data_IF_248460572186
#
_entry.id   IF_248460572186
#
_cell.length_a   1.000
_cell.length_b   1.000
_cell.length_c   1.000
_cell.angle_alpha   90.00
_cell.angle_beta   90.00
_cell.angle_gamma   90.00
#
_symmetry.space_group_name_H-M   'P 1'
#
loop_
_entity.id
_entity.type
_entity.pdbx_description
1 polymer ?
#
# COMPACT_ATOMS: atom_id res chain seq x y z
N UNK A 1 -27.20 11.08 35.41
CA UNK A 1 -26.51 12.05 34.94
C UNK A 1 -25.03 11.37 34.81
N UNK A 2 -24.47 10.72 33.62
CA UNK A 2 -23.69 9.63 33.59
C UNK A 2 -22.58 10.80 32.67
N UNK A 3 -21.67 10.65 33.21
CA UNK A 3 -20.25 11.63 32.85
C UNK A 3 -19.46 10.94 31.71
N UNK A 4 -19.14 12.02 30.77
CA UNK A 4 -18.20 12.36 29.69
C UNK A 4 -16.65 11.50 30.21
N UNK A 5 -15.88 10.77 29.34
CA UNK A 5 -14.81 10.41 29.15
C UNK A 5 -14.44 10.33 27.27
N UNK A 6 -14.28 11.92 27.24
CA UNK A 6 -13.51 12.02 25.98
C UNK A 6 -12.06 12.25 26.61
N UNK A 7 -10.83 11.49 25.37
CA UNK A 7 -9.57 11.24 25.73
C UNK A 7 -9.35 12.12 24.50
N UNK A 8 -8.96 13.45 24.60
CA UNK A 8 -8.22 14.45 23.88
C UNK A 8 -6.29 14.22 24.03
N UNK A 9 -5.62 13.96 23.13
CA UNK A 9 -4.04 13.47 22.91
C UNK A 9 -3.57 15.28 22.49
N UNK A 10 -3.16 16.36 23.16
CA UNK A 10 -2.59 17.06 23.29
C UNK A 10 -1.07 16.86 22.99
N UNK A 11 -0.39 17.72 22.50
CA UNK A 11 0.84 17.53 22.08
C UNK A 11 1.60 17.97 23.23
N UNK A 12 2.78 17.33 24.08
CA UNK A 12 3.84 17.68 24.98
C UNK A 12 5.49 17.51 24.90
N UNK A 13 6.50 17.82 24.45
CA UNK A 13 7.50 17.00 24.65
C UNK A 13 8.27 16.69 25.65
N UNK A 14 8.46 15.62 25.83
CA UNK A 14 9.62 15.08 26.96
C UNK A 14 10.30 13.64 26.46
N UNK A 15 11.56 13.69 26.44
CA UNK A 15 12.51 12.80 26.17
C UNK A 15 12.21 11.53 27.65
N UNK A 16 12.70 10.23 27.36
CA UNK A 16 12.52 9.05 27.79
C UNK A 16 11.23 8.26 27.67
N UNK A 17 11.41 7.23 26.79
CA UNK A 17 10.36 5.87 26.33
C UNK A 17 10.94 5.21 27.23
N UNK A 18 10.47 4.96 27.87
CA UNK A 18 9.85 3.58 29.09
C UNK A 18 9.04 2.66 28.05
N UNK A 19 9.34 1.73 28.22
CA UNK A 19 8.73 0.73 27.35
C UNK A 19 7.23 0.54 28.43
N UNK A 20 6.24 1.31 28.39
CA UNK A 20 4.77 1.12 29.19
C UNK A 20 3.91 -0.20 28.40
N UNK A 21 4.58 -2.27 29.32
CA UNK A 21 3.94 -2.68 28.67
C UNK A 21 2.35 -2.49 29.42
N UNK A 22 1.74 -2.68 28.48
CA UNK A 22 0.05 -3.16 29.18
C UNK A 22 -0.18 -4.05 28.98
N UNK A 23 -0.21 -4.54 30.56
CA UNK A 23 -0.40 -5.16 31.54
C UNK A 23 -1.88 -5.56 31.92
N UNK A 24 -2.80 -6.23 32.05
CA UNK A 24 -3.93 -6.54 32.08
C UNK A 24 -4.78 -7.09 31.20
N UNK A 25 -5.55 -8.26 31.71
CA UNK A 25 -6.22 -9.04 30.85
C UNK A 25 -7.97 -8.26 30.86
N UNK A 26 -7.82 -7.92 29.26
CA UNK A 26 -8.54 -6.99 29.04
C UNK A 26 -10.15 -8.60 29.15
N UNK A 27 -10.85 -7.96 29.57
CA UNK A 27 -12.30 -9.14 29.20
C UNK A 27 -12.60 -8.92 27.93
N UNK A 28 -12.39 -10.14 26.92
CA UNK A 28 -13.02 -10.19 25.90
C UNK A 28 -14.01 -9.70 25.16
N UNK A 29 -14.60 -8.60 24.62
CA UNK A 29 -15.83 -8.95 24.40
C UNK A 29 -16.74 -10.52 23.92
N UNK A 30 -17.98 -10.75 24.17
CA UNK A 30 -18.37 -11.69 23.62
C UNK A 30 -18.21 -11.46 21.66
N UNK A 31 -18.81 -12.74 20.91
CA UNK A 31 -18.83 -11.83 19.82
C UNK A 31 -19.66 -11.45 19.17
N UNK A 32 -21.12 -11.11 19.97
CA UNK A 32 -22.00 -10.64 19.31
C UNK A 32 -21.85 -9.12 19.94
N UNK A 33 -21.44 -8.68 21.18
CA UNK A 33 -20.79 -7.61 21.49
C UNK A 33 -19.97 -6.49 20.69
N UNK A 34 -18.52 -7.66 20.00
CA UNK A 34 -17.63 -7.15 19.02
C UNK A 34 -18.64 -6.59 17.71
N UNK A 35 -19.56 -7.14 17.60
CA UNK A 35 -20.16 -7.34 16.06
C UNK A 35 -21.18 -6.27 16.39
N UNK A 36 -21.61 -5.72 17.36
CA UNK A 36 -22.67 -4.97 17.75
C UNK A 36 -22.00 -3.25 17.53
N UNK A 37 -20.43 -3.50 18.46
CA UNK A 37 -19.35 -2.59 18.63
C UNK A 37 -18.96 -1.89 16.60
N UNK A 38 -18.96 -2.43 15.98
CA UNK A 38 -18.33 -2.81 14.71
C UNK A 38 -19.37 -2.20 13.91
N UNK A 39 -20.91 -2.47 14.41
CA UNK A 39 -21.79 -2.20 13.47
C UNK A 39 -22.14 -0.94 13.60
N UNK A 40 -21.80 -0.38 14.91
CA UNK A 40 -21.97 1.06 15.19
C UNK A 40 -20.99 2.06 14.92
N UNK A 41 -19.82 1.72 14.48
CA UNK A 41 -19.05 2.29 14.09
C UNK A 41 -18.99 2.76 12.25
N UNK A 42 -20.41 1.95 11.73
CA UNK A 42 -20.42 2.76 10.12
C UNK A 42 -19.08 2.96 9.29
N UNK A 43 -18.64 1.57 9.34
CA UNK A 43 -16.87 1.66 8.82
C UNK A 43 -17.36 1.39 7.34
N UNK A 44 -18.16 0.88 6.80
CA UNK A 44 -18.27 0.76 5.29
C UNK A 44 -18.53 2.08 4.60
N UNK A 45 -19.24 3.10 5.52
CA UNK A 45 -20.04 4.38 4.97
C UNK A 45 -18.40 5.75 5.01
N UNK A 46 -17.69 5.30 5.73
CA UNK A 46 -16.64 6.36 6.36
C UNK A 46 -15.01 6.35 5.52
N UNK A 47 -15.00 7.81 4.91
CA UNK A 47 -13.61 7.77 4.59
C UNK A 47 -12.69 8.12 5.38
N UNK A 48 -11.67 7.83 4.98
CA UNK A 48 -9.93 7.55 5.90
C UNK A 48 -9.39 8.61 5.51
N UNK A 49 -8.27 9.31 6.12
CA UNK A 49 -7.43 10.08 5.61
C UNK A 49 -6.17 8.56 5.61
N UNK A 50 -5.49 8.75 4.72
CA UNK A 50 -4.45 7.20 4.14
C UNK A 50 -3.31 7.65 5.32
N UNK A 51 -2.92 9.10 5.62
CA UNK A 51 -1.78 9.28 6.56
C UNK A 51 -2.22 9.06 8.06
N UNK A 52 -3.32 9.38 8.56
CA UNK A 52 -3.66 8.82 9.52
C UNK A 52 -3.54 7.33 10.03
N UNK A 53 -4.62 6.54 8.77
CA UNK A 53 -4.25 4.80 8.94
C UNK A 53 -3.04 4.43 8.71
N UNK A 54 -1.51 5.11 8.11
CA UNK A 54 -0.43 5.01 8.26
C UNK A 54 0.42 4.91 9.25
N UNK A 55 0.18 6.59 10.01
CA UNK A 55 0.33 6.77 11.60
C UNK A 55 -0.64 5.93 12.58
N UNK A 56 -1.24 6.04 12.51
CA UNK A 56 -2.33 4.30 13.41
C UNK A 56 -1.69 3.34 13.76
N UNK A 57 -1.08 2.84 12.62
CA UNK A 57 -0.82 1.40 12.08
C UNK A 57 0.63 1.34 12.62
N UNK A 58 1.42 1.71 12.32
CA UNK A 58 3.27 1.71 12.21
C UNK A 58 3.85 2.90 12.89
N UNK A 59 3.16 4.08 13.61
CA UNK A 59 3.82 4.93 14.44
C UNK A 59 4.58 6.06 13.09
N UNK A 60 5.01 5.72 12.04
CA UNK A 60 5.52 6.76 11.03
C UNK A 60 4.63 7.41 10.05
N UNK A 61 5.00 8.71 9.83
CA UNK A 61 4.63 9.64 8.83
C UNK A 61 4.43 9.47 7.18
N UNK A 62 3.09 10.16 6.94
CA UNK A 62 3.33 10.13 5.50
C UNK A 62 3.24 11.97 4.62
N UNK A 63 4.75 11.81 4.20
CA UNK A 63 4.99 13.23 4.56
C UNK A 63 4.74 13.38 2.77
N UNK A 64 4.30 14.77 2.88
CA UNK A 64 3.30 15.08 1.72
C UNK A 64 4.73 15.88 0.62
N UNK A 65 4.89 15.22 -0.73
CA UNK A 65 5.91 15.85 -1.53
C UNK A 65 6.03 17.21 -1.80
N UNK A 66 6.93 17.86 -1.60
CA UNK A 66 7.22 19.51 -1.32
C UNK A 66 7.83 19.71 -3.15
N UNK A 67 7.80 20.90 -3.98
CA UNK A 67 8.39 20.77 -5.11
C UNK A 67 9.98 21.41 -4.92
N UNK A 68 10.41 22.08 -3.70
CA UNK A 68 11.57 22.54 -2.59
C UNK A 68 12.43 21.60 -1.96
N UNK A 69 12.06 20.34 -1.89
CA UNK A 69 12.69 19.45 -1.27
C UNK A 69 13.84 18.79 -2.62
N UNK A 70 15.37 19.09 -2.28
CA UNK A 70 15.93 18.14 -3.59
C UNK A 70 15.88 16.96 -3.70
N UNK A 71 15.36 16.10 -2.33
CA UNK A 71 15.10 14.77 -2.35
C UNK A 71 13.97 14.25 -3.09
N UNK A 72 13.49 15.56 -2.60
CA UNK A 72 11.76 15.20 -3.45
C UNK A 72 11.91 15.23 -4.79
N UNK A 73 12.92 16.21 -5.03
CA UNK A 73 12.28 16.52 -6.68
C UNK A 73 13.86 15.17 -7.78
N UNK A 74 14.55 14.87 -6.97
CA UNK A 74 15.54 14.00 -7.11
C UNK A 74 14.72 12.58 -7.26
N UNK A 75 14.29 11.86 -6.45
CA UNK A 75 12.94 10.79 -6.68
C UNK A 75 11.68 11.08 -7.70
N UNK A 76 11.56 12.06 -7.23
CA UNK A 76 10.32 12.49 -8.68
C UNK A 76 10.64 12.68 -9.68
N UNK A 77 12.15 13.02 -10.28
CA UNK A 77 12.89 12.80 -11.76
C UNK A 77 12.87 11.60 -12.13
N UNK A 78 13.36 10.70 -11.13
CA UNK A 78 13.73 9.23 -11.40
C UNK A 78 12.92 8.84 -11.55
N UNK A 79 11.45 8.99 -10.84
CA UNK A 79 10.57 8.30 -11.00
C UNK A 79 9.66 8.31 -12.77
N UNK A 80 10.07 9.22 -13.00
CA UNK A 80 9.62 10.46 -14.17
C UNK A 80 10.37 9.22 -15.50
N UNK A 81 11.41 9.43 -15.43
CA UNK A 81 12.31 9.11 -16.26
C UNK A 81 12.49 7.60 -16.35
N UNK A 82 12.34 6.61 -15.49
CA UNK A 82 12.13 5.44 -15.23
C UNK A 82 10.47 4.65 -15.65
N UNK A 83 9.48 5.21 -15.48
CA UNK A 83 8.15 5.12 -15.97
C UNK A 83 8.07 5.11 -17.28
N UNK A 84 8.56 6.58 -18.09
CA UNK A 84 9.00 7.07 -19.88
C UNK A 84 9.80 5.23 -19.94
N UNK A 85 10.47 4.89 -19.51
CA UNK A 85 11.65 3.90 -20.10
C UNK A 85 10.62 2.58 -20.50
N UNK A 86 10.15 2.56 -18.91
CA UNK A 86 9.07 1.03 -18.97
C UNK A 86 8.11 1.12 -19.80
N UNK A 87 7.38 2.64 -20.23
CA UNK A 87 6.72 2.00 -21.22
C UNK A 87 7.11 2.20 -22.33
N UNK A 88 8.33 2.24 -22.77
CA UNK A 88 8.79 2.18 -23.90
C UNK A 88 9.30 0.85 -24.36
N UNK A 89 10.17 -0.05 -23.21
CA UNK A 89 10.31 -1.51 -22.84
C UNK A 89 9.23 -1.90 -23.19
N UNK A 90 7.82 -1.96 -22.56
CA UNK A 90 6.95 -2.84 -22.74
C UNK A 90 5.75 -2.96 -23.70
N UNK A 91 5.73 -1.47 -24.19
CA UNK A 91 5.05 -1.48 -25.82
C UNK A 91 6.10 -2.29 -27.34
N UNK A 92 7.41 -2.20 -27.09
CA UNK A 92 8.29 -3.13 -27.89
C UNK A 92 7.92 -3.88 -28.18
N UNK A 93 8.79 -4.61 -29.42
CA UNK A 93 8.08 -5.91 -29.93
C UNK A 93 8.31 -7.52 -28.81
N UNK A 94 9.78 -6.85 -28.57
CA UNK A 94 10.29 -8.08 -27.65
C UNK A 94 9.36 -7.66 -26.20
N UNK A 95 8.40 -7.05 -25.46
CA UNK A 95 7.65 -7.06 -24.64
C UNK A 95 7.26 -8.55 -23.71
N UNK A 96 7.58 -8.86 -22.93
CA UNK A 96 7.08 -9.91 -22.13
C UNK A 96 5.89 -10.37 -22.02
N UNK A 97 5.34 -9.17 -22.01
CA UNK A 97 3.49 -8.88 -21.66
C UNK A 97 2.70 -8.82 -22.80
N UNK A 98 3.44 -9.34 -24.10
CA UNK A 98 2.55 -9.96 -25.46
C UNK A 98 1.69 -11.10 -24.98
N UNK A 99 0.90 -11.32 -25.62
CA UNK A 99 -0.18 -12.80 -25.15
C UNK A 99 -0.39 -12.60 -23.90
N UNK A 100 0.27 -11.60 -22.89
CA UNK A 100 -0.92 -12.31 -21.57
C UNK A 100 -2.38 -11.77 -21.56
N UNK A 101 -2.85 -13.06 -21.56
CA UNK A 101 -4.40 -13.11 -21.05
C UNK A 101 -4.84 -12.46 -20.28
N UNK A 102 -4.23 -11.96 -18.88
CA UNK A 102 -5.23 -11.22 -17.87
C UNK A 102 -3.86 -10.07 -17.42
N UNK A 103 -4.08 -9.13 -17.41
CA UNK A 103 -2.86 -7.65 -16.96
C UNK A 103 -2.69 -7.86 -15.50
N UNK A 104 -3.05 -8.84 -14.84
CA UNK A 104 -2.75 -8.71 -13.57
C UNK A 104 -1.32 -9.35 -13.41
N UNK A 105 -1.07 -10.08 -14.51
CA UNK A 105 -0.47 -11.43 -14.69
C UNK A 105 1.20 -9.93 -15.12
N UNK A 106 1.16 -8.82 -15.42
CA UNK A 106 1.67 -8.26 -15.90
C UNK A 106 2.31 -6.95 -14.73
N UNK A 107 1.65 -6.88 -13.74
CA UNK A 107 2.34 -5.67 -12.66
C UNK A 107 3.51 -5.76 -12.30
N UNK A 108 3.94 -7.54 -12.27
CA UNK A 108 5.34 -7.85 -11.92
C UNK A 108 6.64 -7.48 -12.42
N UNK A 109 6.15 -7.42 -13.94
CA UNK A 109 7.11 -6.78 -14.41
C UNK A 109 7.50 -5.45 -14.35
N UNK A 110 6.75 -4.77 -14.26
CA UNK A 110 6.33 -2.92 -13.84
C UNK A 110 7.44 -2.81 -12.62
N UNK A 111 7.16 -3.70 -11.32
CA UNK A 111 7.14 -3.90 -10.34
C UNK A 111 9.15 -4.12 -10.06
N UNK A 112 9.31 -4.70 -11.19
CA UNK A 112 10.55 -5.11 -11.36
C UNK A 112 11.97 -4.53 -12.24
N UNK A 113 10.96 -3.73 -13.30
CA UNK A 113 12.05 -2.66 -14.31
C UNK A 113 11.79 -1.48 -13.99
N UNK A 114 10.54 -1.37 -12.84
CA UNK A 114 11.05 0.08 -12.08
C UNK A 114 12.08 -0.20 -10.95
N UNK A 115 12.64 -0.70 -9.93
CA UNK A 115 13.40 -1.51 -9.40
C UNK A 115 14.60 -1.21 -10.10
N UNK A 116 14.67 -1.92 -10.86
CA UNK A 116 16.33 -2.03 -11.34
C UNK A 116 16.85 -0.88 -11.99
N UNK A 117 15.72 0.45 -13.21
CA UNK A 117 15.75 1.17 -13.14
C UNK A 117 16.01 2.72 -12.34
N UNK A 118 15.53 2.68 -11.45
CA UNK A 118 15.69 3.24 -10.12
C UNK A 118 16.79 3.12 -9.12
N UNK A 119 16.79 1.53 -8.94
CA UNK A 119 18.74 1.46 -7.97
C UNK A 119 19.66 1.68 -9.30
N UNK A 120 19.72 1.92 -10.07
CA UNK A 120 20.18 2.18 -11.04
C UNK A 120 20.94 3.66 -11.80
N UNK A 121 20.11 4.08 -10.66
CA UNK A 121 20.52 5.68 -10.76
C UNK A 121 21.40 6.73 -9.72
N UNK A 122 22.19 7.38 -10.11
CA UNK A 122 23.04 7.83 -9.69
C UNK A 122 22.43 8.87 -7.87
N UNK A 123 23.46 8.50 -6.94
CA UNK A 123 22.66 8.88 -5.59
C UNK A 123 21.36 8.33 -5.35
N UNK A 124 20.47 7.51 -5.82
CA UNK A 124 19.64 6.68 -5.22
C UNK A 124 19.57 4.96 -4.74
N UNK A 125 18.98 4.83 -4.19
CA UNK A 125 18.72 3.10 -4.12
C UNK A 125 17.41 2.84 -4.29
N UNK A 126 17.31 1.88 -4.62
CA UNK A 126 15.54 0.92 -4.80
C UNK A 126 15.64 -0.23 -4.67
N UNK A 127 15.19 -0.55 -3.64
CA UNK A 127 14.67 -2.20 -3.33
C UNK A 127 13.77 -2.36 -2.76
N UNK A 128 13.00 -3.97 -2.22
CA UNK A 128 11.59 -4.45 -2.38
C UNK A 128 12.23 -3.88 -0.41
N UNK A 129 10.93 -3.30 0.43
CA UNK A 129 10.87 -2.97 1.20
C UNK A 129 10.97 -3.86 2.87
N UNK A 130 12.32 -3.86 3.52
CA UNK A 130 12.07 -4.58 4.41
C UNK A 130 11.10 -4.46 5.55
N UNK A 131 10.76 -5.67 6.16
CA UNK A 131 9.51 -5.48 7.30
C UNK A 131 10.66 -5.30 8.62
N UNK A 132 9.63 -4.60 9.46
CA UNK A 132 10.02 -4.05 11.27
C UNK A 132 10.81 -5.01 11.74
N UNK A 133 10.62 -6.45 11.44
CA UNK A 133 11.03 -7.42 11.91
C UNK A 133 12.98 -7.76 10.90
N UNK A 134 13.19 -7.29 10.28
CA UNK A 134 14.51 -7.36 9.04
C UNK A 134 14.03 -8.02 8.15
N UNK A 135 12.98 -8.71 7.73
CA UNK A 135 12.81 -9.92 6.67
C UNK A 135 12.37 -9.25 5.44
N UNK A 136 12.68 -9.34 4.56
CA UNK A 136 12.43 -8.98 2.51
C UNK A 136 10.79 -9.68 2.87
N UNK A 137 9.86 -9.09 2.40
CA UNK A 137 8.23 -9.50 1.94
C UNK A 137 8.21 -8.72 0.73
N UNK A 138 7.92 -9.42 0.06
CA UNK A 138 7.55 -8.83 -1.54
C UNK A 138 5.76 -8.83 -1.37
N UNK A 139 5.14 -9.61 -0.77
CA UNK A 139 3.83 -9.48 -0.94
C UNK A 139 3.03 -8.24 0.10
N UNK A 140 2.33 -7.47 -0.47
CA UNK A 140 2.11 -6.71 0.36
C UNK A 140 2.05 -4.67 0.11
N UNK A 141 1.64 -3.66 0.33
CA UNK A 141 1.88 -2.33 0.82
C UNK A 141 3.45 -2.13 1.22
N UNK A 142 4.39 -1.38 0.60
CA UNK A 142 4.36 -1.29 -0.43
C UNK A 142 5.39 -2.00 -1.39
N UNK A 143 5.42 -1.92 -2.53
CA UNK A 143 6.03 -2.91 -3.30
C UNK A 143 7.76 -2.53 -3.46
N UNK A 144 7.84 -1.15 -3.09
CA UNK A 144 9.33 -0.35 -3.74
C UNK A 144 9.90 0.47 -2.70
N UNK A 145 11.04 0.54 -1.79
CA UNK A 145 11.32 1.49 -0.97
C UNK A 145 12.49 2.44 -1.95
N UNK A 146 12.62 3.90 -1.73
CA UNK A 146 13.57 4.54 -2.34
C UNK A 146 14.13 5.65 -1.26
N UNK A 147 15.75 5.79 -2.04
CA UNK A 147 15.95 6.49 -1.16
C UNK A 147 16.97 7.00 -1.84
N UNK A 148 17.24 9.07 -1.90
CA UNK A 148 18.03 9.48 -2.20
C UNK A 148 19.23 9.76 -1.17
N UNK A 149 20.16 9.17 -1.47
CA UNK A 149 21.66 9.02 -0.47
C UNK A 149 22.05 10.40 0.14
N UNK A 150 22.25 11.76 -0.94
CA UNK A 150 22.22 13.01 -0.09
C UNK A 150 21.93 13.49 0.74
N UNK A 151 20.39 13.19 0.56
CA UNK A 151 19.63 13.48 2.30
C UNK A 151 18.64 13.19 2.76
N UNK A 152 18.81 11.72 2.83
CA UNK A 152 18.16 10.62 3.27
C UNK A 152 16.64 10.50 3.07
N UNK A 153 16.37 11.07 1.96
CA UNK A 153 14.96 11.11 1.65
C UNK A 153 14.33 10.13 1.27
N UNK A 154 13.03 9.43 1.75
CA UNK A 154 12.60 7.95 2.06
C UNK A 154 10.91 8.44 1.13
N UNK A 155 10.99 7.47 -0.35
CA UNK A 155 9.37 7.27 -0.75
C UNK A 155 9.50 5.90 -1.21
N UNK A 156 8.05 5.62 -0.70
CA UNK A 156 7.76 4.31 -0.79
C UNK A 156 6.95 4.48 -2.73
N UNK A 157 6.99 3.59 -2.74
CA UNK A 157 6.28 3.70 -4.38
C UNK A 157 5.47 1.96 -4.52
N UNK A 158 4.35 2.35 -5.50
CA UNK A 158 3.59 1.51 -5.32
C UNK A 158 2.93 1.50 -7.03
N UNK A 159 3.55 0.77 -7.71
CA UNK A 159 2.72 0.58 -9.30
C UNK A 159 2.29 -0.08 -9.68
N UNK A 160 0.61 0.53 -10.29
CA UNK A 160 -0.66 -0.21 -10.56
C UNK A 160 -0.82 -0.09 -11.92
N UNK A 161 -1.95 -0.78 -12.66
CA UNK A 161 -2.03 -1.32 -13.99
C UNK A 161 -3.51 -0.33 -13.90
N UNK A 162 -4.10 0.31 -14.89
CA UNK A 162 -5.10 0.65 -14.57
C UNK A 162 -5.33 0.52 -16.23
N UNK A 163 -7.00 0.72 -16.91
CA UNK A 163 -7.52 0.71 -17.75
C UNK A 163 -7.88 2.19 -17.92
N UNK A 164 -7.38 2.74 -18.84
CA UNK A 164 -7.55 4.03 -19.71
C UNK A 164 -8.82 5.03 -19.74
N UNK A 165 -9.95 3.90 -19.74
CA UNK A 165 -11.24 4.37 -19.89
C UNK A 165 -11.86 3.99 -17.95
N UNK A 166 -11.28 3.64 -17.51
CA UNK A 166 -11.64 3.55 -15.72
C UNK A 166 -11.11 4.60 -14.79
N UNK A 167 -10.42 5.63 -14.89
CA UNK A 167 -9.93 6.30 -14.10
C UNK A 167 -10.39 6.96 -13.17
N UNK A 168 -12.00 6.82 -13.36
CA UNK A 168 -13.63 7.36 -12.77
C UNK A 168 -13.75 6.28 -11.65
N UNK A 169 -13.61 5.13 -12.34
CA UNK A 169 -13.89 3.76 -11.51
C UNK A 169 -13.86 3.91 -9.81
N UNK A 170 -14.92 3.43 -9.36
CA UNK A 170 -15.04 3.14 -7.98
C UNK A 170 -14.73 1.91 -7.70
N UNK A 171 -13.98 1.13 -8.47
CA UNK A 171 -13.37 -0.44 -8.04
C UNK A 171 -12.12 0.12 -7.83
N UNK A 172 -11.54 -0.59 -6.30
CA UNK A 172 -10.40 -0.81 -5.83
C UNK A 172 -9.42 -1.03 -6.71
N UNK A 173 -8.13 0.05 -7.24
CA UNK A 173 -6.56 -0.33 -7.13
C UNK A 173 -5.84 -0.11 -5.93
N UNK A 174 -5.89 0.51 -5.58
CA UNK A 174 -5.33 0.66 -4.53
C UNK A 174 -5.89 -0.06 -3.06
N UNK A 175 -4.58 -0.98 -2.46
CA UNK A 175 -4.58 -1.54 -1.08
C UNK A 175 -3.64 -1.52 -0.18
N UNK A 176 -3.91 -1.48 1.09
CA UNK A 176 -3.40 -0.84 2.38
C UNK A 176 -3.85 -1.94 3.67
N UNK A 177 -3.06 -3.13 4.08
CA UNK A 177 -4.14 -3.86 5.18
C UNK A 177 -2.43 -3.39 6.04
N UNK A 178 -3.16 -2.79 7.36
CA UNK A 178 -2.57 -2.46 8.47
C UNK A 178 -1.79 -3.75 9.43
N UNK A 179 -0.55 -3.76 9.42
CA UNK A 179 0.00 -5.02 10.09
C UNK A 179 1.09 -4.15 11.13
N UNK A 180 0.66 -4.42 12.54
CA UNK A 180 1.56 -3.80 13.43
C UNK A 180 2.81 -4.51 13.49
N UNK A 181 3.42 -6.01 13.48
CA UNK A 181 4.56 -6.71 14.06
C UNK A 181 5.19 -6.50 12.15
N UNK A 182 4.20 -6.53 11.23
CA UNK A 182 5.27 -6.90 10.27
C UNK A 182 5.18 -5.67 8.55
N UNK A 183 4.82 -4.80 9.26
CA UNK A 183 4.58 -3.55 8.58
C UNK A 183 6.02 -3.67 7.96
N UNK A 184 5.92 -2.94 6.32
CA UNK A 184 6.94 -2.63 5.18
C UNK A 184 7.25 -0.82 5.93
N UNK A 185 6.06 -0.25 6.24
CA UNK A 185 6.15 1.32 6.46
C UNK A 185 7.16 1.38 7.35
N UNK A 186 8.43 1.49 7.48
CA UNK A 186 9.32 1.77 8.31
C UNK A 186 9.80 2.79 8.99
N UNK A 187 9.84 4.10 7.84
CA UNK A 187 10.65 5.25 7.69
C UNK A 187 9.11 6.11 7.94
N UNK A 188 9.58 7.75 7.95
CA UNK A 188 8.65 8.50 7.46
C UNK A 188 9.39 8.77 6.25
N UNK A 189 8.14 9.17 5.45
CA UNK A 189 9.01 8.68 4.04
C UNK A 189 7.24 9.42 3.07
N UNK A 190 7.72 9.85 1.62
CA UNK A 190 6.38 10.37 0.61
C UNK A 190 6.27 9.04 0.44
N UNK A 191 4.57 8.98 -0.14
CA UNK A 191 3.96 7.77 -0.70
C UNK A 191 3.41 8.15 -1.49
N UNK A 192 4.44 7.34 -2.84
CA UNK A 192 3.70 7.65 -4.04
C UNK A 192 2.95 6.11 -4.78
N UNK A 193 1.63 6.85 -5.90
CA UNK A 193 1.36 5.27 -6.50
C UNK A 193 1.58 5.66 -7.98
N UNK A 194 2.39 4.65 -8.81
CA UNK A 194 2.82 5.40 -10.15
C UNK A 194 1.52 4.58 -10.99
N UNK A 195 0.43 4.91 -11.47
CA UNK A 195 -0.58 4.06 -12.57
C UNK A 195 -0.16 4.10 -13.83
N UNK A 196 0.58 3.05 -14.35
CA UNK A 196 0.51 3.29 -15.75
C UNK A 196 -1.14 2.72 -16.37
N UNK A 197 -1.72 3.71 -17.52
CA UNK A 197 -2.82 3.37 -17.99
C UNK A 197 -2.68 2.28 -19.16
N UNK A 198 -3.46 1.50 -19.66
CA UNK A 198 -3.62 0.25 -20.57
C UNK A 198 -4.92 0.81 -21.46
N UNK A 199 -4.97 0.16 -22.64
CA UNK A 199 -6.08 0.35 -23.99
C UNK A 199 -7.17 -1.05 -23.38
N UNK A 200 -6.89 -1.62 -22.76
CA UNK A 200 -7.65 -2.81 -22.41
C UNK A 200 -8.44 -3.89 -23.51
N UNK A 201 -6.90 -3.77 -24.12
CA UNK A 201 -6.99 -5.30 -25.34
C UNK A 201 -6.39 -6.08 -24.72
N UNK A 202 -6.86 -7.07 -24.25
CA UNK A 202 -6.44 -8.72 -24.25
C UNK A 202 -5.24 -9.39 -25.05
N UNK A 203 -4.41 -9.76 -24.61
CA UNK A 203 -3.78 -10.67 -25.40
C UNK A 203 -2.59 -9.36 -26.23
N UNK A 204 -2.99 -8.07 -26.39
CA UNK A 204 -2.45 -7.30 -27.08
C UNK A 204 -2.19 -5.97 -26.41
N UNK A 205 -1.97 -5.99 -25.41
CA UNK A 205 -1.93 -4.75 -24.27
C UNK A 205 -0.96 -3.91 -25.16
N UNK A 206 -1.75 -2.48 -25.13
CA UNK A 206 -0.65 -1.13 -25.43
C UNK A 206 -1.09 -0.35 -23.67
N UNK A 207 0.30 0.24 -23.07
CA UNK A 207 0.41 1.09 -22.22
C UNK A 207 0.42 2.41 -22.97
N UNK A 208 -0.59 3.28 -22.43
CA UNK A 208 -1.16 4.61 -22.75
C UNK A 208 -0.31 5.92 -22.39
N UNK A 209 0.66 5.51 -20.85
CA UNK A 209 0.86 6.55 -20.40
C UNK A 209 1.14 6.22 -18.80
N UNK A 210 1.37 7.31 -18.31
CA UNK A 210 1.49 6.88 -16.58
C UNK A 210 0.97 8.26 -15.82
N UNK A 211 0.68 7.52 -14.95
CA UNK A 211 0.42 8.87 -13.41
C UNK A 211 0.86 8.67 -12.38
N UNK A 212 2.29 9.71 -11.73
CA UNK A 212 2.39 9.49 -10.65
C UNK A 212 1.42 10.59 -9.59
N UNK A 213 0.76 9.93 -8.14
CA UNK A 213 0.16 9.94 -7.12
C UNK A 213 0.78 10.45 -6.47
N UNK A 214 0.72 11.48 -5.44
CA UNK A 214 0.89 11.53 -4.27
C UNK A 214 -0.17 11.42 -3.02
N UNK A 215 -0.02 10.28 -2.34
CA UNK A 215 -0.91 9.78 -1.55
C UNK A 215 -0.84 10.40 0.42
N UNK A 216 -0.25 11.49 0.04
CA UNK A 216 -0.85 12.20 1.10
C UNK A 216 -1.94 13.38 1.16
N UNK A 217 -2.85 12.78 0.23
CA UNK A 217 -4.13 13.41 0.63
C UNK A 217 -5.33 11.84 0.41
N UNK A 218 -4.67 10.97 0.10
CA UNK A 218 -5.32 10.24 -0.38
C UNK A 218 -6.78 9.57 1.00
N UNK A 219 -7.98 9.41 0.17
CA UNK A 219 -9.09 9.41 1.39
C UNK A 219 -8.92 7.70 1.09
N UNK A 220 -8.91 6.90 2.24
CA UNK A 220 -9.67 5.04 2.08
C UNK A 220 -10.65 4.67 2.66
N UNK A 221 -11.33 3.99 2.55
CA UNK A 221 -12.85 3.44 2.93
C UNK A 221 -12.09 1.71 3.28
N UNK A 222 -12.73 1.51 4.63
CA UNK A 222 -12.65 0.34 5.10
C UNK A 222 -13.40 -0.72 4.73
N UNK A 223 -13.64 -1.75 3.65
CA UNK A 223 -14.22 -2.65 3.63
C UNK A 223 -14.31 -4.18 4.46
N UNK A 224 -14.53 -4.26 5.77
CA UNK A 224 -14.88 -4.97 6.53
C UNK A 224 -15.32 -6.39 5.75
N UNK A 225 -14.60 -7.36 5.84
CA UNK A 225 -15.28 -8.75 5.70
C UNK A 225 -15.62 -9.68 6.17
N UNK A 226 -15.90 -10.87 6.98
CA UNK A 226 -15.74 -12.17 7.24
C UNK A 226 -15.28 -13.10 6.17
N UNK A 227 -14.55 -13.75 6.35
CA UNK A 227 -13.90 -15.06 5.32
C UNK A 227 -13.96 -16.15 6.05
N UNK A 228 -13.54 -17.12 5.54
CA UNK A 228 -13.01 -18.29 5.79
C UNK A 228 -12.16 -19.36 4.94
N UNK A 229 -11.11 -19.75 5.31
CA UNK A 229 -10.19 -20.31 4.30
C UNK A 229 -10.90 -21.82 3.88
N UNK A 230 -10.74 -22.63 2.68
CA UNK A 230 -11.00 -23.97 1.89
C UNK A 230 -10.50 -25.03 3.33
N UNK A 231 -10.02 -25.18 4.50
CA UNK A 231 -9.47 -25.93 5.02
C UNK A 231 -10.60 -25.69 5.99
N UNK A 232 -11.14 -24.61 6.35
CA UNK A 232 -12.11 -24.17 7.41
C UNK A 232 -13.32 -24.55 6.88
N UNK A 233 -13.98 -24.71 5.34
CA UNK A 233 -15.13 -25.07 4.79
C UNK A 233 -14.72 -26.26 4.84
N UNK A 234 -14.26 -26.92 4.47
CA UNK A 234 -13.76 -28.43 3.96
C UNK A 234 -13.44 -29.85 4.90
N UNK A 235 -13.53 -28.90 6.18
CA UNK A 235 -12.85 -30.18 7.40
C UNK A 235 -13.99 -31.42 7.69
N UNK A 236 -13.51 -32.43 8.26
CA UNK A 236 -14.39 -33.71 8.40
C UNK A 236 -15.41 -33.13 9.66
N UNK A 237 -16.74 -33.41 9.38
CA UNK A 237 -17.86 -32.30 10.28
C UNK A 237 -18.62 -31.92 9.53
N UNK A 238 -17.77 -30.53 8.40
CA UNK A 238 -18.60 -29.76 7.59
C UNK A 238 -18.88 -29.84 6.59
N UNK A 239 -18.54 -30.97 6.03
CA UNK A 239 -18.95 -31.64 4.89
C UNK A 239 -20.41 -32.63 4.85
N UNK A 240 -21.51 -32.11 4.11
CA UNK A 240 -22.60 -33.23 4.45
C UNK A 240 -23.03 -34.01 2.95
N UNK A 241 -21.88 -33.76 2.04
CA UNK A 241 -21.83 -34.63 0.84
C UNK A 241 -20.92 -34.21 -0.38
N UNK A 242 -20.27 -35.09 -1.11
CA UNK A 242 -18.94 -34.58 -1.73
C UNK A 242 -19.63 -35.64 -3.32
N UNK A 243 -18.88 -35.16 -4.50
CA UNK A 243 -18.93 -36.36 -5.59
C UNK A 243 -17.44 -36.87 -5.12
N UNK A 244 -16.85 -38.29 -5.86
CA UNK A 244 -15.89 -38.23 -5.74
C UNK A 244 -15.20 -38.21 -7.17
#
# INVERSE_FOLDING_TARGET
>A
MFLLAILAFEFGMRKGAEKAGRTGPREALSGGELIDLLYAQDLDQRDFPFPAVVSASTGRTVVPARPADAGTEAITAAIDAAANEVLVMFNGPDSPLRDLRRINEASRFFEDALRVLLDGREGLTCGIPTTAGGGEQRAGYPDLRIEHEASGTVAYLDPKLFEATSVDSGLRTFYYTPKAESSKVTADAHHFLLGFAHDGRDGAWTFTGWKLVDLARLQVRLKAEFQAANRDLYRAGAVLRGSR
#
